data_IF_569353246426
#
_entry.id   IF_569353246426
#
_cell.length_a   1.000
_cell.length_b   1.000
_cell.length_c   1.000
_cell.angle_alpha   90.00
_cell.angle_beta   90.00
_cell.angle_gamma   90.00
#
_symmetry.space_group_name_H-M   'P 1'
#
loop_
_entity.id
_entity.type
_entity.pdbx_description
1 polymer ?
#
# COMPACT_ATOMS: atom_id res chain seq x y z
N UNK A 1 -2.24 -12.70 14.69
CA UNK A 1 -3.06 -11.60 14.68
C UNK A 1 -2.64 -10.73 12.76
N UNK A 2 -3.80 -10.09 13.13
CA UNK A 2 -3.89 -9.17 11.43
C UNK A 2 -3.67 -8.10 11.66
N UNK A 3 -2.48 -7.20 10.95
CA UNK A 3 -2.40 -5.86 11.28
C UNK A 3 -2.99 -5.21 9.77
N UNK A 4 -4.11 -4.13 9.94
CA UNK A 4 -4.24 -3.12 8.82
C UNK A 4 -3.77 -1.70 9.00
N UNK A 5 -3.27 -0.98 7.60
CA UNK A 5 -2.77 0.02 7.84
C UNK A 5 -3.45 0.99 6.85
N UNK A 6 -4.47 1.78 7.10
CA UNK A 6 -4.60 2.66 6.10
C UNK A 6 -4.07 3.79 5.84
N UNK A 7 -2.84 3.98 4.70
CA UNK A 7 -1.87 4.55 4.55
C UNK A 7 -2.02 5.79 4.17
N UNK A 8 -1.27 6.55 4.53
CA UNK A 8 -1.87 8.31 3.85
C UNK A 8 -0.54 8.32 2.69
N UNK A 9 -0.76 9.40 2.18
CA UNK A 9 0.54 9.59 1.40
C UNK A 9 1.57 10.08 1.80
N UNK A 10 1.77 11.03 3.24
CA UNK A 10 2.78 11.74 3.58
C UNK A 10 2.94 11.28 5.35
N UNK A 11 4.16 11.56 6.19
CA UNK A 11 3.83 11.56 7.04
C UNK A 11 3.11 13.14 8.24
N UNK A 12 3.14 13.46 7.43
CA UNK A 12 2.10 15.13 8.06
C UNK A 12 1.08 14.81 8.24
N UNK A 13 0.45 13.78 7.83
CA UNK A 13 -0.92 12.87 7.90
C UNK A 13 -1.09 11.68 8.54
N UNK A 14 -1.51 11.21 9.89
CA UNK A 14 -1.58 9.99 10.55
C UNK A 14 -2.65 8.82 9.75
N UNK A 15 -1.83 7.85 9.56
CA UNK A 15 -2.16 6.77 9.15
C UNK A 15 -2.94 5.76 10.23
N UNK A 16 -3.98 5.66 9.98
CA UNK A 16 -4.89 4.31 10.81
C UNK A 16 -3.88 3.03 10.83
N UNK A 17 -4.07 2.43 12.02
CA UNK A 17 -3.53 1.66 12.04
C UNK A 17 -4.35 0.50 13.20
N UNK A 18 -5.00 -0.92 12.74
CA UNK A 18 -5.68 -1.26 13.47
C UNK A 18 -5.25 -2.82 13.51
N UNK A 19 -4.34 -3.93 14.51
CA UNK A 19 -4.72 -4.96 15.03
C UNK A 19 -5.80 -5.75 15.82
N UNK A 20 -5.59 -6.86 14.98
CA UNK A 20 -6.77 -8.04 15.12
C UNK A 20 -6.57 -9.05 16.13
N UNK A 21 -6.90 -9.80 16.98
CA UNK A 21 -6.29 -10.46 17.01
C UNK A 21 -7.11 -12.22 16.08
N UNK A 22 -6.80 -13.57 16.40
CA UNK A 22 -7.62 -14.63 16.50
C UNK A 22 -9.00 -14.14 16.23
N UNK A 23 -9.89 -13.76 17.01
CA UNK A 23 -11.02 -13.60 17.11
C UNK A 23 -11.66 -12.88 17.07
N UNK A 24 -11.18 -11.63 16.32
CA UNK A 24 -11.27 -10.87 15.55
C UNK A 24 -11.33 -9.82 16.48
N UNK A 25 -11.05 -9.70 17.50
CA UNK A 25 -10.92 -8.67 18.64
C UNK A 25 -9.65 -7.63 18.51
N UNK A 26 -10.17 -6.37 18.46
CA UNK A 26 -8.91 -5.36 18.65
C UNK A 26 -7.86 -5.34 19.40
N UNK A 27 -6.67 -5.87 18.94
CA UNK A 27 -5.86 -5.41 20.12
C UNK A 27 -4.91 -4.86 20.12
N UNK A 28 -4.82 -4.01 18.85
CA UNK A 28 -4.09 -2.55 18.58
C UNK A 28 -5.31 -1.51 17.83
N UNK A 29 -5.10 -0.21 18.20
CA UNK A 29 -5.54 0.86 17.52
C UNK A 29 -5.06 1.80 17.74
N UNK A 30 -4.26 2.67 16.40
CA UNK A 30 -3.35 3.88 16.65
C UNK A 30 -3.78 4.59 15.18
N UNK A 31 -2.75 5.79 15.37
CA UNK A 31 -2.77 6.87 14.48
C UNK A 31 -1.24 7.16 14.77
N UNK A 32 -0.55 6.47 13.66
CA UNK A 32 1.03 6.85 13.47
C UNK A 32 1.16 7.50 12.47
N UNK A 33 2.47 8.16 12.26
CA UNK A 33 2.32 9.45 11.40
C UNK A 33 4.01 8.84 10.97
N UNK A 34 4.94 8.56 11.13
CA UNK A 34 6.32 7.83 10.44
C UNK A 34 6.33 6.37 10.59
N UNK A 35 6.88 6.12 9.19
CA UNK A 35 6.94 4.41 9.07
C UNK A 35 7.74 3.98 10.10
N UNK A 36 8.47 4.33 10.67
CA UNK A 36 9.46 4.02 11.62
C UNK A 36 8.46 3.53 12.71
N UNK A 37 7.20 3.94 13.29
CA UNK A 37 6.84 3.87 14.14
C UNK A 37 5.71 2.77 13.56
N UNK A 38 4.73 2.71 12.61
CA UNK A 38 4.21 2.33 12.38
C UNK A 38 5.18 0.30 12.35
N UNK A 39 6.45 0.73 12.01
CA UNK A 39 7.23 -0.78 11.64
C UNK A 39 7.61 -0.92 13.14
N UNK A 40 7.26 -0.34 14.32
CA UNK A 40 8.07 -0.66 15.50
C UNK A 40 6.67 -1.37 16.20
N UNK A 41 5.33 -0.56 16.31
CA UNK A 41 4.38 -1.09 16.67
C UNK A 41 4.19 -2.86 16.05
N UNK A 42 4.17 -2.90 14.58
CA UNK A 42 4.04 -4.24 13.53
C UNK A 42 5.23 -5.17 14.32
N UNK A 43 6.50 -4.71 14.77
CA UNK A 43 7.50 -5.88 15.63
C UNK A 43 7.12 -6.18 16.76
N UNK A 44 6.61 -5.41 17.68
CA UNK A 44 5.91 -5.68 18.54
C UNK A 44 4.46 -6.36 19.05
N UNK A 45 3.79 -6.38 17.66
CA UNK A 45 2.32 -7.26 17.51
C UNK A 45 2.87 -8.47 17.18
N UNK A 46 3.76 -8.46 15.97
CA UNK A 46 4.06 -9.27 15.55
C UNK A 46 3.45 -10.56 14.44
N UNK A 47 2.54 -9.53 13.97
CA UNK A 47 1.28 -9.66 12.71
C UNK A 47 1.60 -11.20 11.45
N UNK A 48 0.71 -12.16 11.53
CA UNK A 48 0.62 -13.10 10.63
C UNK A 48 0.87 -12.45 9.25
N UNK A 49 -0.19 -11.32 8.95
CA UNK A 49 -0.49 -10.88 7.70
C UNK A 49 -0.38 -9.24 8.42
N UNK A 50 -0.38 -8.79 7.09
CA UNK A 50 -0.03 -6.79 7.16
C UNK A 50 -0.74 -6.65 6.11
N UNK A 51 -1.72 -5.80 5.65
CA UNK A 51 -2.51 -5.35 4.88
C UNK A 51 -2.77 -3.71 4.86
N UNK A 52 -2.12 -3.73 3.69
CA UNK A 52 -2.15 -2.15 3.05
C UNK A 52 -2.43 -1.86 2.15
N UNK A 53 -3.65 -0.80 2.70
CA UNK A 53 -4.49 0.20 1.59
C UNK A 53 -3.76 1.00 0.85
N UNK A 54 -2.92 1.00 -0.16
CA UNK A 54 -2.32 1.37 -1.00
C UNK A 54 -1.80 0.65 -1.97
N UNK A 55 -1.50 1.15 -3.39
CA UNK A 55 -0.78 0.57 -4.81
C UNK A 55 0.90 0.06 -3.82
N UNK A 56 1.11 -1.03 -3.88
CA UNK A 56 2.40 -1.86 -3.60
C UNK A 56 3.30 -2.03 -4.96
N UNK A 57 2.42 -1.92 -6.18
CA UNK A 57 3.66 -1.87 -7.13
C UNK A 57 3.33 -1.12 -8.28
N UNK A 58 4.49 -0.80 -9.14
CA UNK A 58 4.18 0.03 -10.33
C UNK A 58 3.87 -0.78 -11.16
N UNK A 59 3.15 -0.19 -12.38
CA UNK A 59 2.68 -0.93 -13.76
C UNK A 59 4.14 -1.54 -14.37
N UNK A 60 4.12 -2.74 -14.99
CA UNK A 60 5.39 -3.53 -15.60
C UNK A 60 6.10 -2.41 -16.66
N UNK A 61 7.42 -3.05 -16.22
CA UNK A 61 7.53 -1.58 -17.53
C UNK A 61 8.31 -0.66 -16.91
N UNK A 62 7.58 0.35 -15.97
CA UNK A 62 8.49 1.21 -14.95
C UNK A 62 9.11 0.71 -14.02
N UNK A 63 10.44 1.43 -13.78
CA UNK A 63 10.99 1.49 -12.73
C UNK A 63 10.66 2.92 -11.75
N UNK A 64 10.10 3.48 -12.21
CA UNK A 64 9.47 4.72 -11.33
C UNK A 64 8.37 5.52 -12.08
N UNK A 65 7.65 6.34 -11.12
CA UNK A 65 6.26 7.31 -11.78
C UNK A 65 7.02 8.79 -12.71
N UNK A 66 8.01 9.01 -12.37
CA UNK A 66 8.92 9.93 -12.71
C UNK A 66 8.93 10.78 -14.21
N UNK A 67 7.90 11.61 -14.85
CA UNK A 67 7.96 12.10 -15.86
C UNK A 67 9.17 12.38 -16.98
N UNK A 68 10.64 12.65 -16.38
CA UNK A 68 11.80 12.87 -16.72
C UNK A 68 12.29 11.46 -16.68
N UNK A 69 11.92 10.31 -15.92
CA UNK A 69 12.70 8.79 -16.76
C UNK A 69 12.32 8.44 -17.82
N UNK A 70 12.96 8.17 -18.33
CA UNK A 70 12.47 7.18 -20.16
C UNK A 70 11.62 5.70 -19.87
N UNK A 71 11.15 5.01 -18.57
CA UNK A 71 11.21 3.89 -18.87
C UNK A 71 9.82 3.83 -18.91
N UNK A 72 9.14 3.15 -19.57
CA UNK A 72 7.70 3.13 -20.11
C UNK A 72 7.17 2.04 -20.02
N UNK A 73 5.59 1.79 -19.38
CA UNK A 73 5.14 1.10 -19.55
C UNK A 73 4.78 -0.13 -20.54
N UNK A 74 4.74 -1.71 -20.69
CA UNK A 74 5.06 -2.56 -21.33
C UNK A 74 3.61 -2.44 -22.22
N UNK A 75 2.53 -1.98 -21.14
CA UNK A 75 0.80 -2.06 -22.06
C UNK A 75 0.49 -0.96 -22.52
N UNK A 76 -0.18 -1.29 -23.11
CA UNK A 76 -1.29 0.39 -23.86
C UNK A 76 -1.48 0.87 -22.73
N UNK A 77 -2.38 0.07 -22.06
CA UNK A 77 -3.22 0.93 -20.77
C UNK A 77 -2.92 1.50 -19.93
N UNK A 78 -1.28 1.48 -19.56
CA UNK A 78 -0.42 2.18 -18.54
C UNK A 78 -0.67 1.77 -17.32
N UNK A 79 -1.80 1.57 -16.80
CA UNK A 79 -1.53 0.96 -15.80
C UNK A 79 -1.25 -0.57 -15.07
N UNK A 80 -1.28 -0.90 -13.94
CA UNK A 80 -1.49 -2.47 -13.74
C UNK A 80 -2.68 -2.92 -14.09
N UNK A 81 -2.40 -4.46 -14.68
CA UNK A 81 -3.56 -5.22 -14.43
C UNK A 81 -4.55 -5.12 -13.70
N UNK A 82 -4.61 -5.45 -12.43
CA UNK A 82 -4.57 -5.37 -11.69
C UNK A 82 -6.30 -4.00 -11.69
N UNK A 83 -5.59 -2.96 -12.03
CA UNK A 83 -6.81 -1.52 -11.74
C UNK A 83 -7.51 -1.98 -13.25
N UNK A 84 -6.76 -2.22 -13.98
CA UNK A 84 -7.70 -2.50 -15.23
C UNK A 84 -9.10 -3.47 -14.84
N UNK A 85 -8.55 -4.69 -14.46
CA UNK A 85 -9.70 -5.66 -14.17
C UNK A 85 -10.71 -5.13 -13.48
N UNK A 86 -10.33 -4.07 -12.13
CA UNK A 86 -11.31 -3.26 -11.20
C UNK A 86 -12.19 -2.11 -12.39
N UNK A 87 -11.54 -1.97 -12.71
CA UNK A 87 -12.39 -1.01 -14.05
C UNK A 87 -13.22 -1.85 -14.83
N UNK A 88 -13.20 -2.53 -15.18
CA UNK A 88 -13.99 -3.36 -15.96
C UNK A 88 -15.21 -4.15 -15.43
N UNK A 89 -14.65 -4.44 -14.18
CA UNK A 89 -16.17 -4.52 -13.16
C UNK A 89 -16.83 -3.32 -12.34
N UNK A 90 -16.28 -2.15 -12.76
CA UNK A 90 -17.11 -1.02 -12.50
C UNK A 90 -16.58 -0.89 -11.38
N UNK A 91 -15.18 -0.95 -10.88
CA UNK A 91 -14.70 -0.27 -9.49
C UNK A 91 -13.76 0.68 -9.96
N UNK A 92 -13.97 2.15 -9.50
CA UNK A 92 -13.19 3.39 -9.77
C UNK A 92 -12.05 3.04 -8.65
N UNK A 93 -10.83 3.31 -9.45
CA UNK A 93 -9.77 3.22 -8.76
C UNK A 93 -8.76 4.66 -9.33
N UNK A 94 -7.61 4.53 -8.42
CA UNK A 94 -6.84 6.07 -8.28
C UNK A 94 -5.79 5.54 -9.53
N UNK A 95 -5.72 5.80 -10.65
CA UNK A 95 -4.96 5.62 -12.07
C UNK A 95 -3.41 5.72 -10.78
N UNK A 96 -2.63 4.29 -11.48
CA UNK A 96 -0.96 4.41 -11.03
C UNK A 96 0.01 4.69 -12.04
N UNK A 97 -0.18 5.35 -13.25
CA UNK A 97 0.90 5.96 -14.17
C UNK A 97 1.77 6.72 -13.86
N UNK A 98 2.27 7.26 -14.70
CA UNK A 98 3.39 8.53 -14.58
C UNK A 98 2.69 9.86 -13.79
N UNK A 99 1.59 10.04 -14.15
CA UNK A 99 0.78 11.41 -14.17
C UNK A 99 -0.26 11.23 -12.83
N UNK A 100 -0.13 10.30 -11.92
CA UNK A 100 -0.96 9.95 -10.88
C UNK A 100 -0.77 11.32 -9.62
N UNK A 101 -1.90 11.54 -9.41
CA UNK A 101 -1.65 12.61 -8.29
C UNK A 101 -1.75 11.55 -6.88
N UNK A 102 -1.55 10.54 -6.81
CA UNK A 102 -1.18 9.55 -5.57
C UNK A 102 0.23 9.43 -5.21
N UNK A 103 1.22 9.94 -6.46
CA UNK A 103 2.49 9.50 -6.79
C UNK A 103 2.99 9.16 -5.40
N UNK A 104 3.28 10.14 -4.40
CA UNK A 104 3.66 10.14 -3.15
C UNK A 104 2.99 8.77 -2.01
N UNK A 105 1.65 8.67 -2.15
CA UNK A 105 1.19 7.43 -1.26
C UNK A 105 1.63 5.85 -2.18
N UNK A 106 1.47 5.78 -3.47
CA UNK A 106 2.64 4.94 -4.07
C UNK A 106 3.61 4.27 -3.42
N UNK A 107 4.42 5.63 -3.73
CA UNK A 107 6.21 5.30 -3.01
C UNK A 107 6.10 4.70 -1.72
N UNK A 108 5.54 5.32 -1.14
CA UNK A 108 5.57 5.08 0.20
C UNK A 108 4.97 3.80 1.15
N UNK A 109 3.86 3.26 -0.23
CA UNK A 109 3.75 1.94 0.21
C UNK A 109 4.87 1.35 -0.13
N UNK A 110 5.22 1.09 -0.93
CA UNK A 110 6.18 0.45 -1.90
C UNK A 110 7.55 0.06 -0.95
N UNK A 111 7.98 1.52 -0.43
CA UNK A 111 9.01 1.61 0.68
C UNK A 111 8.42 0.78 1.84
N UNK A 112 7.53 1.07 2.58
CA UNK A 112 6.98 0.32 3.51
C UNK A 112 7.03 -1.13 3.42
N UNK A 113 6.05 -1.86 2.05
CA UNK A 113 6.41 -2.80 2.01
C UNK A 113 7.45 -3.26 2.14
N UNK A 114 8.80 -2.82 1.33
CA UNK A 114 9.43 -3.30 1.17
C UNK A 114 10.94 -4.02 2.54
N UNK A 115 10.80 -2.65 3.12
CA UNK A 115 10.99 -3.07 4.39
C UNK A 115 10.40 -4.23 5.55
N UNK A 116 8.71 -4.01 5.85
CA UNK A 116 8.69 -4.93 6.00
C UNK A 116 8.75 -6.71 5.90
N UNK A 117 8.79 -6.43 4.56
CA UNK A 117 9.27 -7.76 3.69
C UNK A 117 10.67 -7.95 4.31
N UNK A 118 11.41 -7.30 3.73
CA UNK A 118 12.65 -8.15 4.47
C UNK A 118 13.18 -7.97 5.90
N UNK A 119 12.41 -7.66 6.90
CA UNK A 119 12.05 -8.25 8.16
C UNK A 119 11.58 -9.22 7.95
N UNK A 120 11.07 -10.16 6.99
CA UNK A 120 10.50 -11.50 7.24
C UNK A 120 8.50 -11.19 7.13
N UNK A 121 7.81 -10.28 7.00
CA UNK A 121 6.88 -9.83 7.28
C UNK A 121 6.04 -9.86 5.83
N UNK A 122 4.49 -10.64 6.29
CA UNK A 122 3.80 -10.94 4.91
C UNK A 122 3.40 -9.81 4.87
N UNK A 123 3.16 -9.39 3.74
CA UNK A 123 2.59 -8.13 3.43
C UNK A 123 1.54 -8.50 2.24
N UNK A 124 0.34 -7.78 2.14
CA UNK A 124 -0.80 -7.87 0.70
C UNK A 124 -0.92 -6.22 0.68
N UNK A 125 -1.06 -6.02 -0.71
CA UNK A 125 -2.12 -5.00 -0.84
C UNK A 125 -3.38 -5.52 -0.62
N UNK A 126 -3.98 -4.27 -0.27
CA UNK A 126 -5.69 -4.21 -0.38
C UNK A 126 -6.15 -2.65 -0.96
N UNK A 127 -7.36 -3.01 -1.08
CA UNK A 127 -8.46 -1.74 -1.68
C UNK A 127 -9.55 -1.78 -1.02
N UNK A 128 -10.19 -1.39 -0.02
CA UNK A 128 -11.36 -1.74 0.96
C UNK A 128 -12.90 -1.52 -0.17
N UNK A 129 -12.67 -0.36 -0.57
CA UNK A 129 -13.53 0.23 -1.54
C UNK A 129 -14.22 -0.85 -2.89
N UNK A 130 -13.39 -1.85 -3.06
CA UNK A 130 -13.52 -2.90 -3.99
C UNK A 130 -14.67 -3.83 -2.81
N UNK A 131 -14.79 -3.87 -1.98
CA UNK A 131 -15.34 -4.70 -0.78
C UNK A 131 -17.04 -4.74 -1.29
#
# INVERSE_FOLDING_TARGET
MFFGIDLTSTPAKLSACLGLDKELHIAYLGFLAADRDIIDVINLCLPEVIAIDAPLTLPEGLCCLEESCPCQPKSEWKNRQCDRELRKEGIPCYPTTKKTFIKDLIYRGIELENELCQQGHHVIEIYPYAS
#
